data_IF_996132062650
#
_entry.id   IF_996132062650
#
_cell.length_a   1.000
_cell.length_b   1.000
_cell.length_c   1.000
_cell.angle_alpha   90.00
_cell.angle_beta   90.00
_cell.angle_gamma   90.00
#
_symmetry.space_group_name_H-M   'P 1'
#
loop_
_entity.id
_entity.type
_entity.pdbx_description
1 polymer ?
#
# COMPACT_ATOMS: atom_id res chain seq x y z
N UNK A 1 9.07 -24.03 -0.74
CA UNK A 1 7.77 -23.46 -1.03
C UNK A 1 7.37 -22.36 -0.62
N UNK A 2 7.38 -21.24 -1.61
CA UNK A 2 7.31 -19.67 -0.71
C UNK A 2 5.95 -18.98 -0.69
N UNK A 3 5.22 -18.78 -0.03
CA UNK A 3 3.87 -18.28 0.58
C UNK A 3 4.22 -16.24 -0.96
N UNK A 4 3.33 -15.88 -1.67
CA UNK A 4 3.60 -14.70 -2.01
C UNK A 4 2.29 -14.18 -2.63
N UNK A 5 2.23 -13.17 -3.26
CA UNK A 5 1.05 -12.37 -3.74
C UNK A 5 1.27 -12.60 -5.05
N UNK A 6 0.60 -12.60 -5.97
CA UNK A 6 0.28 -12.52 -7.49
C UNK A 6 -0.21 -11.12 -8.10
N UNK A 7 0.53 -10.20 -8.27
CA UNK A 7 -0.39 -8.66 -8.77
C UNK A 7 -0.55 -8.76 -10.16
N UNK A 8 -1.91 -8.88 -10.52
CA UNK A 8 -2.02 -8.98 -12.45
C UNK A 8 -1.58 -7.55 -12.50
N UNK A 9 -1.48 -7.34 -13.58
CA UNK A 9 -0.66 -5.89 -14.77
C UNK A 9 -2.25 -5.19 -14.63
N UNK A 10 -3.61 -5.88 -14.97
CA UNK A 10 -4.40 -5.68 -15.25
C UNK A 10 -5.36 -5.12 -13.62
N UNK A 11 -5.43 -4.05 -13.33
CA UNK A 11 -6.16 -3.68 -11.90
C UNK A 11 -7.74 -4.30 -11.60
N UNK A 12 -8.09 -4.49 -12.41
CA UNK A 12 -9.64 -5.40 -12.54
C UNK A 12 -9.60 -6.69 -12.47
N UNK A 13 -8.40 -7.22 -12.21
CA UNK A 13 -8.05 -8.75 -11.84
C UNK A 13 -7.67 -8.58 -10.53
N UNK A 14 -8.11 -9.54 -9.42
CA UNK A 14 -7.79 -9.82 -8.10
C UNK A 14 -6.49 -10.12 -7.90
N UNK A 15 -5.99 -9.34 -6.73
CA UNK A 15 -4.86 -10.10 -5.98
C UNK A 15 -4.72 -11.53 -6.02
N UNK A 16 -3.68 -12.51 -6.08
CA UNK A 16 -3.98 -13.80 -5.75
C UNK A 16 -2.40 -14.12 -5.12
N UNK A 17 -3.56 -14.72 -3.82
CA UNK A 17 -2.05 -15.60 -2.85
C UNK A 17 -1.83 -16.81 -3.53
N UNK A 18 -0.23 -17.14 -3.80
CA UNK A 18 -0.10 -18.17 -4.71
C UNK A 18 1.76 -18.77 -3.75
N UNK A 19 1.40 -19.84 -3.76
CA UNK A 19 2.34 -20.95 -3.42
C UNK A 19 3.48 -21.03 -4.33
N UNK A 20 5.08 -20.32 -4.17
CA UNK A 20 6.08 -20.79 -5.56
C UNK A 20 6.94 -21.89 -5.21
N UNK A 21 7.20 -22.64 -5.88
CA UNK A 21 7.67 -24.12 -5.56
C UNK A 21 8.98 -23.33 -6.03
N UNK A 22 9.56 -22.79 -6.77
CA UNK A 22 10.60 -22.74 -7.71
C UNK A 22 10.78 -21.84 -8.10
N UNK A 23 12.20 -20.98 -9.09
CA UNK A 23 12.49 -19.73 -9.73
C UNK A 23 11.93 -20.06 -10.87
N UNK A 24 11.13 -21.19 -11.37
CA UNK A 24 10.06 -21.21 -12.96
C UNK A 24 8.72 -20.65 -12.48
N UNK A 25 8.24 -20.89 -11.33
CA UNK A 25 7.18 -20.35 -10.83
C UNK A 25 6.96 -18.98 -10.66
N UNK A 26 8.30 -18.22 -10.37
CA UNK A 26 8.32 -16.66 -10.82
C UNK A 26 8.32 -16.43 -11.81
N UNK A 27 9.68 -16.48 -12.68
CA UNK A 27 9.57 -16.82 -14.00
C UNK A 27 8.04 -16.93 -14.58
N UNK A 28 7.19 -18.00 -14.58
CA UNK A 28 6.10 -18.09 -15.42
C UNK A 28 5.32 -17.29 -14.63
N UNK A 29 5.29 -16.43 -13.54
CA UNK A 29 3.84 -15.42 -12.96
C UNK A 29 4.67 -13.96 -13.65
N UNK A 30 5.42 -13.90 -14.11
CA UNK A 30 6.23 -12.77 -14.45
C UNK A 30 6.30 -12.77 -16.13
N UNK A 31 6.17 -13.98 -16.81
CA UNK A 31 6.01 -13.91 -18.23
C UNK A 31 7.41 -14.24 -18.58
N UNK A 32 8.84 -13.91 -17.72
CA UNK A 32 10.28 -13.52 -18.28
C UNK A 32 11.27 -13.57 -17.38
N UNK A 33 12.71 -13.60 -17.36
CA UNK A 33 13.52 -13.53 -16.75
C UNK A 33 13.02 -12.48 -15.17
N UNK A 34 13.53 -12.83 -14.21
CA UNK A 34 12.56 -12.01 -12.61
C UNK A 34 13.72 -10.85 -12.54
N UNK A 35 13.91 -9.69 -12.45
CA UNK A 35 14.07 -8.92 -11.89
C UNK A 35 13.61 -8.45 -10.24
N UNK A 36 14.47 -8.78 -9.14
CA UNK A 36 14.02 -8.30 -7.31
C UNK A 36 14.03 -6.53 -7.54
N UNK A 37 13.16 -6.37 -6.76
CA UNK A 37 12.39 -5.23 -6.52
C UNK A 37 12.42 -4.91 -4.94
N UNK A 38 13.40 -4.73 -4.13
CA UNK A 38 12.96 -4.29 -2.33
C UNK A 38 12.86 -3.37 -1.85
N UNK A 39 11.54 -3.42 -0.66
CA UNK A 39 10.68 -2.99 0.19
C UNK A 39 10.93 -3.21 1.30
N UNK A 40 12.29 -2.73 2.08
CA UNK A 40 12.68 -2.93 3.18
C UNK A 40 12.26 -2.38 4.12
N UNK A 41 11.11 -1.53 3.82
CA UNK A 41 10.84 -1.16 5.34
C UNK A 41 9.46 -2.20 5.50
N UNK A 42 8.81 -2.86 4.30
CA UNK A 42 7.65 -3.75 4.30
C UNK A 42 8.49 -5.24 4.65
N UNK A 43 9.83 -5.29 4.42
CA UNK A 43 10.71 -6.53 4.58
C UNK A 43 10.00 -7.56 3.54
N UNK A 44 9.54 -7.33 1.95
CA UNK A 44 9.22 -7.65 1.10
C UNK A 44 10.15 -7.49 -0.65
N UNK A 45 10.20 -8.45 -1.14
CA UNK A 45 10.93 -8.29 -2.39
C UNK A 45 9.67 -8.27 -3.48
N UNK A 46 9.62 -7.44 -4.44
CA UNK A 46 9.00 -7.30 -5.96
C UNK A 46 9.72 -8.19 -6.89
N UNK A 47 8.83 -8.99 -7.35
CA UNK A 47 9.90 -9.47 -8.59
C UNK A 47 8.70 -9.06 -9.81
N UNK A 48 9.16 -8.60 -10.99
CA UNK A 48 9.10 -8.22 -12.25
C UNK A 48 9.49 -8.81 -13.11
N UNK A 49 8.95 -8.51 -14.89
CA UNK A 49 9.74 -9.11 -16.00
C UNK A 49 11.51 -7.98 -15.76
N UNK A 50 12.36 -8.33 -15.82
CA UNK A 50 13.50 -7.85 -16.08
C UNK A 50 13.94 -7.31 -17.67
N UNK A 51 12.77 -7.47 -18.95
CA UNK A 51 13.20 -7.12 -19.98
C UNK A 51 11.66 -6.59 -20.47
N UNK A 52 11.19 -6.16 -19.24
CA UNK A 52 9.27 -5.62 -19.12
C UNK A 52 9.47 -4.23 -19.93
N UNK A 53 10.26 -3.41 -19.19
CA UNK A 53 10.28 -1.73 -20.38
C UNK A 53 10.45 -2.12 -22.00
N UNK A 54 11.49 -2.84 -21.98
CA UNK A 54 12.30 -3.23 -23.20
C UNK A 54 11.36 -4.09 -24.68
N UNK A 55 10.15 -4.92 -23.48
CA UNK A 55 8.88 -5.64 -24.21
C UNK A 55 8.23 -4.86 -24.27
N UNK A 56 8.12 -3.55 -23.84
CA UNK A 56 7.05 -2.51 -23.57
C UNK A 56 5.43 -3.13 -22.96
N UNK A 57 5.78 -3.91 -22.11
CA UNK A 57 4.76 -4.75 -21.14
C UNK A 57 4.22 -3.41 -20.68
N UNK A 58 2.78 -3.57 -20.28
CA UNK A 58 1.75 -2.25 -19.96
C UNK A 58 1.85 -2.01 -18.30
N UNK A 59 1.69 -1.00 -18.12
CA UNK A 59 2.14 -0.13 -16.61
C UNK A 59 1.77 -1.40 -15.47
N UNK A 60 2.00 -1.43 -14.68
CA UNK A 60 1.91 -1.91 -13.35
C UNK A 60 1.62 -0.93 -12.28
N UNK A 61 0.29 -0.86 -12.08
CA UNK A 61 -0.57 0.61 -11.26
C UNK A 61 -0.03 0.09 -10.13
N UNK A 62 -0.49 -0.85 -9.81
CA UNK A 62 -0.29 -1.50 -8.26
C UNK A 62 0.76 -2.12 -7.38
N UNK A 63 1.56 -2.22 -8.39
CA UNK A 63 3.12 -2.43 -7.86
C UNK A 63 3.90 -1.15 -8.19
N UNK A 64 3.76 -0.53 -9.08
CA UNK A 64 4.12 0.40 -8.82
C UNK A 64 4.11 1.83 -7.50
N UNK A 65 3.10 1.97 -7.34
CA UNK A 65 2.11 2.59 -5.87
C UNK A 65 2.58 1.98 -4.75
N UNK A 66 2.78 0.59 -4.70
CA UNK A 66 3.12 0.37 -3.45
C UNK A 66 4.73 0.49 -3.15
N UNK A 67 5.38 0.25 -4.27
CA UNK A 67 7.14 0.47 -4.04
C UNK A 67 7.27 2.14 -4.08
N UNK A 68 6.56 2.65 -4.97
CA UNK A 68 6.97 4.37 -5.01
C UNK A 68 6.21 4.72 -3.06
N UNK A 69 5.16 4.55 -2.55
CA UNK A 69 4.60 5.09 -1.31
C UNK A 69 5.90 4.67 -0.19
N UNK A 70 6.29 3.65 -0.58
CA UNK A 70 7.38 3.07 0.47
C UNK A 70 9.21 3.26 0.21
N UNK A 71 9.69 3.73 -0.93
CA UNK A 71 10.70 4.04 -1.54
C UNK A 71 10.36 5.35 -2.71
N UNK A 72 10.23 6.43 -2.06
CA UNK A 72 9.67 7.57 -2.65
C UNK A 72 10.97 8.23 -3.94
N UNK A 73 12.15 8.07 -3.70
CA UNK A 73 12.99 7.91 -4.82
C UNK A 73 12.31 7.27 -5.98
N UNK A 74 12.26 5.77 -5.99
CA UNK A 74 11.73 5.50 -6.84
C UNK A 74 11.15 5.79 -7.63
N UNK A 75 10.29 7.36 -7.56
CA UNK A 75 9.37 7.47 -8.48
C UNK A 75 9.65 8.52 -9.62
N UNK A 76 10.74 7.89 -10.16
CA UNK A 76 11.50 8.48 -11.45
C UNK A 76 11.47 7.06 -12.53
N UNK A 77 11.00 6.05 -11.85
CA UNK A 77 10.83 4.82 -12.66
C UNK A 77 9.38 3.76 -12.49
N UNK A 78 9.03 3.01 -12.89
CA UNK A 78 8.00 2.21 -12.93
C UNK A 78 7.87 0.57 -12.85
N UNK A 79 7.09 0.05 -12.33
CA UNK A 79 6.96 -1.52 -13.05
C UNK A 79 6.09 -1.71 -13.90
N UNK A 80 6.31 -2.68 -14.94
CA UNK A 80 5.33 -3.03 -15.89
C UNK A 80 6.02 -4.57 -15.86
N UNK A 81 4.22 -4.96 -16.33
CA UNK A 81 3.67 -6.41 -16.75
C UNK A 81 3.17 -6.70 -15.23
N UNK A 82 3.02 -8.46 -14.94
CA UNK A 82 2.52 -8.81 -14.43
C UNK A 82 3.88 -8.78 -13.05
N UNK A 83 3.27 -8.60 -11.60
CA UNK A 83 4.27 -8.57 -10.58
C UNK A 83 4.12 -10.15 -9.44
N UNK A 84 5.29 -10.47 -8.90
CA UNK A 84 5.08 -11.05 -7.76
C UNK A 84 5.77 -10.64 -6.43
N UNK A 85 5.24 -10.35 -5.12
CA UNK A 85 5.56 -10.28 -3.60
C UNK A 85 5.68 -11.10 -3.31
N UNK A 86 6.94 -11.52 -2.32
CA UNK A 86 7.17 -12.08 -1.46
C UNK A 86 7.86 -11.46 -0.38
N UNK A 87 8.36 -12.09 0.87
CA UNK A 87 9.22 -11.89 1.90
C UNK A 87 10.52 -11.67 1.50
N UNK A 88 11.54 -10.87 1.63
CA UNK A 88 13.04 -10.19 1.35
C UNK A 88 13.97 -12.00 1.77
N UNK A 89 14.77 -12.41 0.60
CA UNK A 89 15.55 -13.32 1.11
C UNK A 89 16.45 -13.62 2.53
N UNK A 90 16.64 -14.38 2.91
CA UNK A 90 17.12 -15.25 4.25
C UNK A 90 18.49 -14.73 4.08
N UNK A 91 19.18 -15.01 5.04
CA UNK A 91 21.02 -14.88 4.82
C UNK A 91 21.49 -15.89 4.25
N UNK A 92 20.88 -17.01 3.59
CA UNK A 92 21.26 -17.75 2.36
C UNK A 92 21.01 -17.23 1.37
N UNK A 93 20.24 -16.05 0.85
CA UNK A 93 19.65 -15.93 -0.32
C UNK A 93 18.74 -16.27 -0.62
N UNK A 94 18.03 -17.11 0.28
CA UNK A 94 16.31 -18.25 -0.42
C UNK A 94 15.26 -16.99 0.17
N UNK A 95 14.20 -16.96 -0.82
CA UNK A 95 13.24 -16.30 -0.54
C UNK A 95 12.32 -16.48 0.65
N UNK A 96 11.59 -15.79 1.33
CA UNK A 96 10.72 -16.02 2.52
C UNK A 96 9.09 -15.82 2.25
N UNK A 97 8.70 -16.32 3.29
CA UNK A 97 7.12 -16.36 2.72
C UNK A 97 6.83 -14.58 3.27
N UNK A 98 5.89 -13.89 2.31
CA UNK A 98 5.37 -12.68 2.29
C UNK A 98 5.01 -12.36 3.74
N UNK A 99 5.45 -11.28 4.84
CA UNK A 99 4.89 -11.32 6.15
C UNK A 99 3.26 -11.04 5.98
N UNK A 100 2.85 -11.71 7.37
CA UNK A 100 1.59 -12.03 7.55
C UNK A 100 0.56 -10.68 7.76
N UNK A 101 1.64 -9.50 7.98
CA UNK A 101 1.25 -7.72 7.94
C UNK A 101 0.68 -7.34 6.81
N UNK A 102 2.08 -7.74 6.36
CA UNK A 102 1.96 -7.28 4.46
C UNK A 102 1.05 -7.82 3.53
N UNK A 103 0.68 -9.41 3.83
CA UNK A 103 -0.38 -9.74 3.18
C UNK A 103 -2.13 -9.51 3.47
N UNK A 104 -2.11 -9.48 5.03
CA UNK A 104 -3.02 -8.63 6.16
C UNK A 104 -3.62 -7.49 5.04
N UNK A 105 -2.84 -6.79 5.04
CA UNK A 105 -2.72 -5.27 4.91
C UNK A 105 -3.07 -4.83 3.05
N UNK A 106 -2.56 -6.06 1.99
CA UNK A 106 -2.68 -5.76 0.68
C UNK A 106 -3.99 -6.45 0.38
N UNK A 107 -4.39 -7.72 1.18
CA UNK A 107 -5.91 -7.96 1.01
C UNK A 107 -7.31 -8.18 1.43
N UNK A 108 -7.02 -6.95 2.65
CA UNK A 108 -8.31 -6.57 3.29
C UNK A 108 -9.12 -6.60 2.87
N UNK A 109 -10.13 -7.21 3.42
CA UNK A 109 -11.69 -6.72 2.87
C UNK A 109 -11.97 -5.24 3.42
N UNK A 110 -12.79 -4.66 2.35
CA UNK A 110 -13.30 -3.69 3.02
C UNK A 110 -12.55 -2.77 2.68
N UNK A 111 -12.77 -1.17 3.04
CA UNK A 111 -12.43 -0.04 2.35
C UNK A 111 -10.89 0.48 3.30
N UNK A 112 -10.12 1.08 2.47
CA UNK A 112 -8.88 2.23 3.25
C UNK A 112 -9.19 3.31 3.69
N UNK A 113 -8.49 3.77 4.32
CA UNK A 113 -8.30 5.54 4.61
C UNK A 113 -6.90 5.81 4.94
N UNK A 114 -6.46 6.77 4.89
CA UNK A 114 -5.25 7.47 4.93
C UNK A 114 -5.24 7.80 6.44
N UNK A 115 -4.72 7.47 7.01
CA UNK A 115 -4.05 8.58 8.32
C UNK A 115 -2.62 9.63 8.00
N UNK A 116 -2.81 10.60 8.49
CA UNK A 116 -1.63 12.02 7.87
C UNK A 116 -1.20 12.13 9.77
N UNK A 117 0.08 12.34 9.72
CA UNK A 117 0.49 13.01 10.60
C UNK A 117 0.70 14.40 10.55
N UNK A 118 0.44 15.43 10.95
CA UNK A 118 0.50 17.07 11.18
C UNK A 118 1.56 16.99 12.39
N UNK A 119 2.71 17.74 11.64
CA UNK A 119 3.59 18.58 12.27
C UNK A 119 3.52 19.57 13.51
N UNK A 120 4.08 19.66 14.34
CA UNK A 120 3.71 19.81 16.14
C UNK A 120 3.24 21.55 16.15
N UNK A 121 3.58 22.36 15.44
CA UNK A 121 2.98 23.62 15.12
C UNK A 121 0.94 23.73 15.89
N UNK A 122 1.17 24.57 17.37
CA UNK A 122 -0.03 24.28 17.50
C UNK A 122 -1.25 25.19 16.89
N UNK A 123 -0.78 26.27 16.61
CA UNK A 123 -1.05 27.11 15.19
C UNK A 123 -2.37 26.61 14.28
N UNK A 124 -1.65 25.72 13.92
CA UNK A 124 -2.41 24.74 12.66
C UNK A 124 -3.75 23.65 13.14
N UNK A 125 -2.95 23.64 14.33
CA UNK A 125 -4.39 21.97 14.91
C UNK A 125 -6.09 23.49 14.70
N UNK A 126 -5.50 24.68 14.69
CA UNK A 126 -6.47 25.90 14.86
C UNK A 126 -7.16 26.02 13.17
N UNK A 127 -6.26 25.95 12.40
CA UNK A 127 -6.50 26.27 10.83
C UNK A 127 -7.16 24.96 10.22
N UNK A 128 -6.62 23.82 10.71
CA UNK A 128 -6.68 22.57 10.22
C UNK A 128 -8.73 22.35 10.49
N UNK A 129 -8.87 22.53 11.45
CA UNK A 129 -10.55 22.55 12.06
C UNK A 129 -11.37 23.28 11.65
N UNK A 130 -10.96 24.65 10.87
CA UNK A 130 -11.40 25.77 10.14
C UNK A 130 -11.80 25.40 8.87
N UNK A 131 -10.73 24.74 7.90
CA UNK A 131 -10.90 24.56 6.22
C UNK A 131 -11.32 23.15 6.01
N UNK A 132 -11.04 21.94 6.72
CA UNK A 132 -10.91 20.90 6.50
C UNK A 132 -12.18 19.93 6.91
N UNK A 133 -12.86 20.49 7.28
CA UNK A 133 -14.66 20.11 7.49
C UNK A 133 -14.64 18.80 6.44
N UNK A 134 -13.72 17.92 5.99
CA UNK A 134 -13.76 16.86 5.44
C UNK A 134 -12.43 15.93 5.84
N UNK A 135 -11.53 16.18 6.65
CA UNK A 135 -10.92 15.60 7.42
C UNK A 135 -11.41 15.93 8.95
N UNK A 136 -10.99 14.99 9.62
CA UNK A 136 -11.04 14.74 11.05
C UNK A 136 -11.91 14.07 11.70
N UNK A 137 -11.02 12.85 12.01
CA UNK A 137 -11.89 12.13 13.44
C UNK A 137 -10.49 12.68 14.45
N UNK A 138 -10.38 13.01 15.46
CA UNK A 138 -9.22 13.20 15.93
C UNK A 138 -9.00 11.46 16.78
N UNK A 139 -7.94 11.49 16.76
CA UNK A 139 -7.01 10.38 17.07
C UNK A 139 -7.43 9.38 17.04
N UNK A 140 -6.15 8.21 16.71
CA UNK A 140 -5.98 7.18 17.27
C UNK A 140 -5.57 7.52 18.99
N UNK A 141 -6.17 6.81 19.64
CA UNK A 141 -5.73 7.07 21.44
C UNK A 141 -4.36 6.33 21.62
N UNK A 142 -3.87 7.68 21.98
CA UNK A 142 -2.25 7.47 21.87
C UNK A 142 -1.05 7.96 21.28
N UNK A 143 -1.33 7.96 20.18
CA UNK A 143 -0.66 8.90 19.27
C UNK A 143 -1.20 10.80 18.87
N UNK A 144 -0.17 11.36 19.41
CA UNK A 144 -0.15 12.55 19.06
C UNK A 144 -0.25 13.01 17.73
N UNK A 145 -1.29 13.65 17.30
CA UNK A 145 -1.00 14.52 15.85
C UNK A 145 -1.05 13.90 14.51
N UNK A 146 -1.56 12.17 14.59
CA UNK A 146 -2.09 11.73 13.83
C UNK A 146 -3.72 11.40 13.38
N UNK A 147 -3.92 11.76 12.40
CA UNK A 147 -5.67 12.22 11.68
C UNK A 147 -6.39 11.26 11.23
N UNK A 148 -7.47 10.49 11.23
CA UNK A 148 -7.56 9.66 9.92
C UNK A 148 -8.84 10.50 8.96
N UNK A 149 -8.23 10.43 7.74
CA UNK A 149 -8.78 10.99 6.65
C UNK A 149 -10.17 10.45 6.43
N UNK A 150 -11.19 11.60 5.75
CA UNK A 150 -13.00 11.21 5.85
C UNK A 150 -13.00 10.24 4.29
N UNK A 151 -11.70 10.54 3.38
CA UNK A 151 -12.15 10.09 1.97
C UNK A 151 -11.97 8.67 2.47
N UNK A 152 -12.72 7.67 1.66
CA UNK A 152 -12.40 6.18 1.83
C UNK A 152 -12.16 5.56 0.52
N UNK A 153 -11.35 4.77 0.30
CA UNK A 153 -10.62 4.14 -0.96
C UNK A 153 -10.85 2.93 -0.73
N UNK A 154 -11.36 1.74 -2.14
CA UNK A 154 -11.41 0.43 -2.19
C UNK A 154 -10.49 -0.67 -2.18
N UNK A 155 -9.18 0.27 -2.44
CA UNK A 155 -8.40 -0.67 -2.62
C UNK A 155 -6.82 0.12 -1.39
N UNK A 156 -5.63 -0.69 -0.93
CA UNK A 156 -4.25 -0.06 -0.59
C UNK A 156 -3.69 0.53 -1.54
N UNK A 157 -3.98 0.27 -2.99
CA UNK A 157 -3.17 1.10 -3.47
C UNK A 157 -3.42 2.45 -4.11
N UNK A 158 -4.95 2.39 -4.30
CA UNK A 158 -5.85 3.79 -4.55
C UNK A 158 -5.66 4.65 -3.15
N UNK A 159 -5.18 3.98 -1.70
CA UNK A 159 -5.21 5.07 -0.69
C UNK A 159 -3.54 5.25 -0.68
N UNK A 160 -2.37 4.35 -0.95
CA UNK A 160 -1.44 5.21 -0.99
C UNK A 160 -0.76 5.95 -2.34
N UNK A 161 -1.71 6.09 -3.25
CA UNK A 161 -1.66 7.27 -4.10
C UNK A 161 -2.09 8.60 -3.38
N UNK A 162 -3.27 8.71 -3.20
CA UNK A 162 -3.86 9.55 -2.01
C UNK A 162 -2.64 9.96 -0.80
N UNK A 163 -2.36 9.23 -0.61
CA UNK A 163 -0.99 9.27 1.01
C UNK A 163 0.13 9.65 0.48
N UNK A 164 0.28 9.86 -0.84
CA UNK A 164 1.40 10.63 -1.69
C UNK A 164 1.34 11.93 -1.77
N UNK A 165 -0.07 11.72 -2.54
CA UNK A 165 -0.53 13.20 -3.14
C UNK A 165 -1.14 13.95 -1.75
N UNK A 166 -1.36 13.82 -0.12
CA UNK A 166 -1.02 14.69 0.25
C UNK A 166 0.37 14.95 1.00
N UNK A 167 1.31 13.85 1.28
CA UNK A 167 2.06 14.80 1.25
C UNK A 167 3.29 15.69 0.58
N UNK A 168 2.81 15.56 -0.30
CA UNK A 168 3.36 16.56 -1.69
C UNK A 168 2.79 17.80 -1.61
N UNK A 169 1.79 17.69 -1.48
CA UNK A 169 0.62 18.95 -1.28
C UNK A 169 0.13 19.34 -0.29
N UNK A 170 0.37 18.93 0.92
CA UNK A 170 -0.03 19.79 2.12
C UNK A 170 1.59 20.03 3.29
N UNK A 171 1.95 21.06 3.03
CA UNK A 171 3.19 21.32 3.58
C UNK A 171 3.27 21.24 5.09
N UNK A 172 2.30 20.30 5.60
CA UNK A 172 2.05 20.12 7.12
C UNK A 172 1.81 18.93 7.07
N UNK A 173 1.39 18.05 6.34
CA UNK A 173 1.61 16.37 6.46
C UNK A 173 2.94 16.09 6.33
N UNK A 174 3.33 15.52 7.18
CA UNK A 174 4.88 15.20 7.65
C UNK A 174 5.27 13.62 7.74
N UNK A 175 3.98 12.85 7.86
CA UNK A 175 3.75 11.61 7.35
C UNK A 175 2.86 11.12 7.29
N UNK A 176 1.95 9.73 6.45
CA UNK A 176 1.04 8.99 6.33
C UNK A 176 1.40 7.65 6.69
N UNK A 177 0.27 6.76 6.57
CA UNK A 177 -0.06 5.51 6.51
C UNK A 177 -1.25 5.29 5.83
N UNK A 178 -1.50 4.12 5.07
CA UNK A 178 -2.83 3.52 4.27
C UNK A 178 -2.74 2.30 5.98
N UNK A 179 -4.43 2.50 6.16
CA UNK A 179 -4.88 1.95 6.79
C UNK A 179 -6.31 1.00 6.40
N UNK A 180 -6.26 -0.67 6.70
CA UNK A 180 -7.46 -1.45 6.24
C UNK A 180 -8.91 -0.32 7.46
N UNK A 181 -9.89 -0.87 7.13
CA UNK A 181 -11.06 -0.77 7.80
C UNK A 181 -10.92 -1.54 9.22
N UNK A 182 -10.62 -2.74 9.54
CA UNK A 182 -9.98 -3.96 10.73
C UNK A 182 -9.31 -2.75 11.66
N UNK A 183 -8.87 -1.45 11.30
CA UNK A 183 -7.57 -0.94 12.10
C UNK A 183 -8.27 -0.12 12.29
N UNK A 184 -8.90 0.92 12.14
CA UNK A 184 -10.11 1.83 12.30
C UNK A 184 -10.28 1.60 13.63
N UNK A 185 -10.60 3.04 14.01
CA UNK A 185 -10.85 2.91 15.75
C UNK A 185 -12.36 2.71 15.91
N UNK A 186 -12.56 1.67 16.66
CA UNK A 186 -13.66 1.29 17.26
C UNK A 186 -15.30 2.18 16.49
N UNK A 187 -15.23 3.13 17.09
CA UNK A 187 -16.56 4.25 17.21
C UNK A 187 -16.32 4.47 15.43
N UNK A 188 -15.84 4.55 14.57
CA UNK A 188 -15.99 4.62 13.33
C UNK A 188 -16.06 3.19 12.67
N UNK A 189 -16.10 2.18 12.99
CA UNK A 189 -16.89 1.20 12.84
C UNK A 189 -18.43 0.82 12.70
N UNK A 190 -18.42 1.41 14.18
CA UNK A 190 -19.94 1.15 14.56
C UNK A 190 -20.54 2.33 13.85
N UNK A 191 -20.54 3.04 12.97
CA UNK A 191 -21.54 3.99 12.28
C UNK A 191 -21.90 3.75 11.05
N UNK A 192 -21.30 2.70 10.24
CA UNK A 192 -21.78 2.10 9.31
C UNK A 192 -22.55 0.98 9.59
N UNK A 193 -23.19 0.38 10.55
CA UNK A 193 -24.29 -0.52 11.08
C UNK A 193 -25.47 0.24 11.03
N UNK A 194 -25.83 1.28 11.18
CA UNK A 194 -26.82 2.51 11.37
C UNK A 194 -27.76 3.03 9.88
N UNK A 195 -26.74 2.74 8.93
CA UNK A 195 -26.83 3.43 7.38
C UNK A 195 -27.87 2.08 6.79
N UNK A 196 -27.80 0.86 7.37
CA UNK A 196 -28.55 -0.09 5.96
C UNK A 196 -29.79 -0.35 6.91
N UNK A 197 -30.23 0.14 7.58
CA UNK A 197 -32.33 -0.20 7.76
C UNK A 197 -32.57 1.68 7.62
N UNK A 198 -32.95 1.54 6.52
CA UNK A 198 -34.03 2.87 6.27
C UNK A 198 -34.58 2.65 4.28
#
# INVERSE_FOLDING_TARGET
MVKGIHVPVDPSEPLEVCDFANLAAYQAAVEGWIEPVDIPDLGITIYVNEEGLLRHLPFNSRASFLWWFHVPHARQAMLVGNAVIVGMPDENGDNTDVPDEVLSLLTAEGEYAVLIKIGDDPSWVSYAKSRVTSIVLPLISGQPNWYLSSARYGDYFEAAVWAMVLLERWSDAVDTKVVPESEWPEQLQATKGTATSN
#
